data_IF_630160043488
#
_entry.id   IF_630160043488
#
_cell.length_a   1.000
_cell.length_b   1.000
_cell.length_c   1.000
_cell.angle_alpha   90.00
_cell.angle_beta   90.00
_cell.angle_gamma   90.00
#
_symmetry.space_group_name_H-M   'P 1'
#
loop_
_entity.id
_entity.type
_entity.pdbx_description
1 polymer ?
#
# COMPACT_ATOMS: atom_id res chain seq x y z
N UNK A 1 14.91 24.82 73.27
CA UNK A 1 13.05 25.03 74.21
C UNK A 1 12.47 26.15 73.03
N UNK A 2 11.67 26.19 72.50
CA UNK A 2 10.67 27.19 71.81
C UNK A 2 10.35 26.36 70.45
N UNK A 3 9.04 25.91 71.15
CA UNK A 3 8.07 24.94 69.96
C UNK A 3 7.40 26.72 69.48
N UNK A 4 7.13 26.24 68.45
CA UNK A 4 5.71 27.19 67.92
C UNK A 4 4.63 26.69 67.26
N UNK A 5 3.97 25.99 67.49
CA UNK A 5 2.90 24.99 66.40
C UNK A 5 2.00 26.51 65.15
N UNK A 6 1.54 26.15 64.45
CA UNK A 6 0.52 26.49 63.71
C UNK A 6 0.12 25.28 62.68
N UNK A 7 -1.04 25.20 62.35
CA UNK A 7 -1.83 24.01 61.20
C UNK A 7 -2.78 24.69 60.63
N UNK A 8 -3.01 24.10 59.25
CA UNK A 8 -4.31 24.09 58.89
C UNK A 8 -4.06 25.88 58.10
N UNK A 9 -5.12 25.52 57.23
CA UNK A 9 -5.51 24.68 55.74
C UNK A 9 -5.66 25.06 54.40
N UNK A 10 -5.48 23.90 53.45
CA UNK A 10 -6.03 23.97 52.12
C UNK A 10 -5.93 25.04 51.18
N UNK A 11 -5.81 24.82 49.44
CA UNK A 11 -5.66 25.58 48.25
C UNK A 11 -5.62 24.64 47.46
N UNK A 12 -6.10 23.59 46.70
CA UNK A 12 -6.16 22.94 46.17
C UNK A 12 -7.19 23.08 44.85
N UNK A 13 -6.54 24.11 43.53
CA UNK A 13 -6.95 23.92 42.27
C UNK A 13 -6.42 23.68 41.74
N UNK A 14 -6.96 22.62 40.60
CA UNK A 14 -6.67 21.67 39.94
C UNK A 14 -5.38 21.90 38.29
N UNK A 15 -4.84 21.18 37.89
CA UNK A 15 -3.98 21.69 37.05
C UNK A 15 -3.44 20.24 36.32
N UNK A 16 -4.77 19.00 36.56
CA UNK A 16 -3.94 18.13 35.58
C UNK A 16 -4.42 18.26 33.92
N UNK A 17 -3.58 17.72 33.19
CA UNK A 17 -3.12 17.82 31.55
C UNK A 17 -1.82 18.25 31.56
N UNK A 18 -1.37 17.74 30.18
CA UNK A 18 -0.18 18.10 29.26
C UNK A 18 1.21 17.24 29.90
N UNK A 19 1.31 16.41 30.66
CA UNK A 19 2.48 15.63 30.74
C UNK A 19 3.09 14.53 29.58
N UNK A 20 2.56 14.43 28.36
CA UNK A 20 2.95 13.73 27.25
C UNK A 20 3.74 14.75 25.94
N UNK A 21 2.74 15.70 25.55
CA UNK A 21 2.98 16.14 24.25
C UNK A 21 4.12 16.98 24.48
N UNK A 22 4.77 17.71 25.65
CA UNK A 22 6.12 18.29 25.70
C UNK A 22 7.07 17.76 25.82
N UNK A 23 7.16 16.23 26.11
CA UNK A 23 8.35 15.41 25.75
C UNK A 23 8.67 14.71 24.12
N UNK A 24 7.35 15.15 23.08
CA UNK A 24 7.24 14.60 21.99
C UNK A 24 7.77 15.71 20.91
N UNK A 25 7.14 16.88 21.46
CA UNK A 25 7.93 18.80 20.66
C UNK A 25 9.26 18.35 20.85
N UNK A 26 9.96 18.24 21.92
CA UNK A 26 10.96 18.27 22.59
C UNK A 26 12.08 17.25 22.01
N UNK A 27 11.65 16.13 21.65
CA UNK A 27 12.27 14.94 20.74
C UNK A 27 12.44 14.99 19.16
N UNK A 28 11.00 15.95 18.79
CA UNK A 28 11.22 16.19 17.24
C UNK A 28 12.22 17.48 16.64
N UNK A 29 12.01 18.29 18.05
CA UNK A 29 12.95 19.91 18.14
C UNK A 29 14.78 19.64 18.09
N UNK A 30 14.94 18.09 18.76
CA UNK A 30 15.93 17.45 18.54
C UNK A 30 16.41 17.39 17.28
N UNK A 31 15.42 16.45 17.03
CA UNK A 31 16.17 15.73 15.61
C UNK A 31 15.87 16.76 14.67
N UNK A 32 15.33 18.21 14.49
CA UNK A 32 15.39 19.13 13.70
C UNK A 32 16.78 19.75 13.93
N UNK A 33 17.19 19.49 14.61
CA UNK A 33 18.67 20.57 14.88
C UNK A 33 19.76 19.57 13.85
N UNK A 34 19.22 18.21 13.50
CA UNK A 34 20.34 17.37 12.92
C UNK A 34 19.64 17.04 11.23
N UNK A 35 18.52 17.64 11.20
CA UNK A 35 18.23 18.03 9.95
C UNK A 35 16.83 16.69 9.08
N UNK A 36 16.64 16.31 10.54
CA UNK A 36 15.54 15.07 9.91
C UNK A 36 14.46 14.89 10.97
N UNK A 37 13.71 14.12 10.39
CA UNK A 37 12.47 13.90 11.82
C UNK A 37 13.03 12.57 12.43
N UNK A 38 12.68 12.57 14.30
CA UNK A 38 13.51 11.40 14.74
C UNK A 38 13.20 10.03 14.38
N UNK A 39 12.49 9.73 14.29
CA UNK A 39 12.09 8.04 13.03
C UNK A 39 13.77 8.33 12.82
N UNK A 40 13.45 9.05 11.17
CA UNK A 40 14.78 8.84 10.50
C UNK A 40 15.90 9.05 10.96
N UNK A 41 16.22 10.12 11.83
CA UNK A 41 17.44 9.85 12.59
C UNK A 41 18.05 9.01 13.27
N UNK A 42 16.68 8.20 14.21
CA UNK A 42 17.10 6.98 14.98
C UNK A 42 17.44 5.80 13.66
N UNK A 43 16.59 5.54 12.94
CA UNK A 43 16.96 4.60 11.59
C UNK A 43 18.95 4.88 10.93
N UNK A 44 18.77 6.36 10.87
CA UNK A 44 20.06 6.26 10.27
C UNK A 44 21.16 6.71 11.78
N UNK A 45 20.79 6.87 12.33
CA UNK A 45 21.84 6.26 14.14
C UNK A 45 21.93 4.58 14.01
N UNK A 46 20.87 4.24 14.14
CA UNK A 46 21.08 2.56 13.70
C UNK A 46 22.03 1.57 12.73
N UNK A 47 21.97 2.17 11.16
CA UNK A 47 22.48 2.02 10.40
C UNK A 47 23.57 2.75 10.28
N UNK A 48 24.27 3.70 11.24
CA UNK A 48 25.71 4.11 10.82
C UNK A 48 26.28 2.73 12.12
N UNK A 49 25.88 2.73 13.20
CA UNK A 49 25.99 1.58 14.85
C UNK A 49 26.34 0.51 13.75
N UNK A 50 25.21 -0.17 13.39
CA UNK A 50 25.37 -1.25 12.56
C UNK A 50 26.73 -1.44 11.76
N UNK A 51 26.65 -0.22 11.13
CA UNK A 51 27.66 -0.59 10.11
C UNK A 51 29.63 -0.06 10.43
N UNK A 52 29.77 0.37 11.53
CA UNK A 52 30.82 1.22 12.08
C UNK A 52 30.86 0.28 13.71
N UNK A 53 30.45 -0.72 13.99
CA UNK A 53 30.28 -1.60 15.15
C UNK A 53 31.60 -2.60 14.58
N UNK A 54 32.98 -2.52 16.06
CA UNK A 54 33.89 -3.45 15.47
C UNK A 54 35.00 -2.89 14.28
N UNK A 55 34.51 -1.42 13.65
CA UNK A 55 35.67 -0.41 13.01
C UNK A 55 36.20 -0.06 13.62
N UNK A 56 35.61 1.35 13.23
CA UNK A 56 35.50 2.76 13.66
C UNK A 56 35.04 3.35 14.77
N UNK A 57 34.11 2.26 15.65
CA UNK A 57 33.26 2.12 16.48
C UNK A 57 33.88 1.02 17.47
N UNK A 58 34.98 1.70 18.36
CA UNK A 58 35.06 0.59 19.01
C UNK A 58 34.90 1.10 20.67
N UNK A 59 33.70 0.42 20.86
CA UNK A 59 32.87 1.07 21.97
C UNK A 59 33.24 -0.31 23.03
N UNK A 60 33.54 0.72 24.52
CA UNK A 60 33.11 -0.24 25.38
C UNK A 60 32.05 -1.33 25.43
N UNK A 61 31.82 -2.38 26.48
CA UNK A 61 31.43 -2.94 27.09
C UNK A 61 29.74 -2.44 27.23
N UNK A 62 29.99 -1.80 28.51
CA UNK A 62 28.94 -0.55 28.77
C UNK A 62 28.23 -0.25 28.12
N UNK A 63 29.18 0.67 27.19
CA UNK A 63 28.53 1.54 26.19
C UNK A 63 27.70 0.84 25.17
N UNK A 64 27.90 -0.63 24.50
CA UNK A 64 27.38 -1.17 23.62
C UNK A 64 26.10 -1.19 24.20
N UNK A 65 26.25 -1.96 25.40
CA UNK A 65 25.46 -2.43 26.34
C UNK A 65 23.86 -0.92 26.42
N UNK A 66 24.76 -0.12 26.64
CA UNK A 66 23.25 0.87 27.15
C UNK A 66 22.97 1.41 25.72
N UNK A 67 23.61 1.19 24.49
CA UNK A 67 22.56 1.39 23.33
C UNK A 67 21.88 0.46 23.01
N UNK A 68 22.42 -0.83 23.40
CA UNK A 68 21.46 -2.07 23.02
C UNK A 68 20.09 -1.71 24.01
N UNK A 69 20.47 -1.38 25.21
CA UNK A 69 19.47 -0.98 25.89
C UNK A 69 18.53 -0.28 25.33
N UNK A 70 18.58 1.00 24.72
CA UNK A 70 17.66 1.84 24.36
C UNK A 70 17.46 1.26 22.97
N UNK A 71 18.04 0.62 22.07
CA UNK A 71 17.45 -0.27 20.78
C UNK A 71 16.29 -0.96 21.68
N UNK A 72 16.08 -1.87 22.36
CA UNK A 72 15.09 -2.55 23.14
C UNK A 72 14.26 -1.69 23.58
N UNK A 73 14.70 -1.20 24.25
CA UNK A 73 13.73 0.44 24.75
C UNK A 73 12.25 0.90 23.49
N UNK A 74 13.37 1.59 22.63
CA UNK A 74 12.61 2.15 21.53
C UNK A 74 11.73 1.45 20.58
N UNK A 75 11.79 0.01 20.60
CA UNK A 75 11.41 -0.81 19.48
C UNK A 75 10.34 -1.84 20.70
N UNK A 76 10.53 -1.94 21.66
CA UNK A 76 9.73 -2.95 22.58
C UNK A 76 8.96 -2.09 24.07
N UNK A 77 9.13 -0.98 23.56
CA UNK A 77 8.71 0.11 25.12
C UNK A 77 9.47 -0.49 26.66
N UNK A 78 8.98 -0.65 27.49
CA UNK A 78 9.42 -1.32 28.97
C UNK A 78 9.29 -2.52 28.83
N UNK A 79 10.48 -3.21 29.68
CA UNK A 79 10.60 -4.32 29.60
C UNK A 79 9.98 -5.04 30.35
N UNK A 80 9.37 -5.86 30.06
CA UNK A 80 8.08 -6.61 30.71
C UNK A 80 8.48 -8.16 31.23
N UNK A 81 8.49 -8.59 31.91
CA UNK A 81 8.82 -10.15 32.67
C UNK A 81 7.59 -11.45 32.34
N UNK A 82 6.66 -11.26 31.44
CA UNK A 82 5.73 -12.02 31.53
C UNK A 82 5.90 -12.20 30.09
N UNK A 83 6.42 -11.55 29.09
CA UNK A 83 6.69 -12.12 27.55
C UNK A 83 8.15 -11.83 27.13
N UNK A 84 9.20 -12.06 28.33
CA UNK A 84 10.53 -12.31 27.85
C UNK A 84 11.22 -13.62 29.04
N UNK A 85 11.37 -14.04 27.54
CA UNK A 85 12.03 -15.30 27.96
C UNK A 85 13.22 -15.58 28.92
N UNK A 86 13.38 -16.70 30.25
CA UNK A 86 14.32 -16.37 30.95
C UNK A 86 15.77 -17.11 30.46
N UNK A 87 16.44 -15.63 30.27
CA UNK A 87 18.09 -15.97 30.29
C UNK A 87 18.74 -16.94 31.37
N UNK A 88 19.10 -18.08 31.00
CA UNK A 88 19.51 -19.10 31.56
C UNK A 88 20.76 -18.53 32.12
N UNK A 89 20.98 -19.28 32.96
CA UNK A 89 22.01 -18.77 34.20
C UNK A 89 23.68 -18.67 34.12
N UNK A 90 23.94 -19.25 32.48
CA UNK A 90 24.94 -19.25 31.97
C UNK A 90 25.50 -18.14 31.35
N UNK A 91 24.23 -17.41 30.81
CA UNK A 91 23.91 -16.48 29.42
C UNK A 91 24.63 -14.71 30.16
N UNK A 92 25.64 -15.23 31.45
CA UNK A 92 25.96 -13.61 31.41
C UNK A 92 25.78 -12.31 30.84
N UNK A 93 26.02 -12.44 29.32
CA UNK A 93 25.60 -11.45 28.50
C UNK A 93 24.38 -11.00 28.17
N UNK A 94 23.25 -11.60 28.18
CA UNK A 94 21.96 -12.10 28.16
C UNK A 94 21.58 -11.35 29.34
N UNK A 95 21.94 -11.71 30.66
CA UNK A 95 21.49 -10.72 31.68
C UNK A 95 22.41 -9.53 32.00
N UNK A 96 23.55 -9.53 31.58
CA UNK A 96 23.75 -7.91 31.69
C UNK A 96 22.54 -7.40 30.65
N UNK A 97 22.51 -7.77 29.76
CA UNK A 97 21.30 -6.96 28.66
C UNK A 97 20.06 -6.77 29.16
N UNK A 98 19.54 -7.86 29.63
CA UNK A 98 18.29 -7.68 30.60
C UNK A 98 18.15 -6.55 31.31
N UNK A 99 19.18 -6.79 32.43
CA UNK A 99 18.83 -5.67 33.93
C UNK A 99 19.31 -4.44 33.17
N UNK A 100 20.48 -4.41 31.81
CA UNK A 100 20.53 -2.86 31.21
C UNK A 100 18.99 -2.18 30.29
N UNK A 101 18.46 -2.93 30.33
CA UNK A 101 16.74 -2.80 29.92
C UNK A 101 16.03 -2.53 30.56
N UNK A 102 15.94 -3.74 31.65
CA UNK A 102 14.85 -3.34 32.72
C UNK A 102 15.20 -2.01 33.34
N UNK A 103 16.69 -1.56 33.63
CA UNK A 103 16.82 0.10 34.44
C UNK A 103 16.43 0.85 33.70
N UNK A 104 16.07 0.74 32.46
CA UNK A 104 15.42 2.08 31.63
C UNK A 104 14.03 2.16 32.13
N UNK A 105 13.42 1.37 32.65
CA UNK A 105 12.30 1.35 33.51
C UNK A 105 10.83 1.92 31.99
N UNK A 106 9.94 3.21 32.67
CA UNK A 106 9.20 3.71 32.41
C UNK A 106 9.64 4.89 31.01
N UNK A 107 10.65 4.75 30.64
CA UNK A 107 11.12 5.66 29.68
C UNK A 107 10.63 4.90 28.25
N UNK A 108 9.98 6.03 27.51
CA UNK A 108 9.59 5.72 26.54
C UNK A 108 9.90 5.57 25.41
N UNK A 109 9.62 5.11 23.99
CA UNK A 109 10.46 5.10 23.03
C UNK A 109 11.13 5.84 22.66
N UNK A 110 10.34 7.41 21.87
CA UNK A 110 11.25 8.88 21.74
C UNK A 110 12.19 9.13 22.80
N UNK A 111 11.52 9.19 24.03
CA UNK A 111 13.30 9.25 24.84
C UNK A 111 14.59 8.22 24.51
N UNK A 112 13.80 6.99 24.44
CA UNK A 112 15.12 5.85 24.27
C UNK A 112 15.49 6.39 22.66
N UNK A 113 15.02 6.57 21.38
CA UNK A 113 15.64 6.95 20.39
C UNK A 113 16.27 8.21 20.38
N UNK A 114 15.95 9.49 21.55
CA UNK A 114 17.13 10.54 21.41
C UNK A 114 18.10 10.45 22.46
N UNK A 115 18.03 9.21 23.12
CA UNK A 115 19.15 8.99 23.89
C UNK A 115 20.11 8.19 23.30
N UNK A 116 19.92 7.37 22.76
CA UNK A 116 20.74 6.56 21.51
C UNK A 116 21.28 7.29 20.60
N UNK A 117 21.20 8.25 19.92
CA UNK A 117 21.05 9.37 18.78
C UNK A 117 22.49 9.98 19.78
N UNK A 118 22.24 11.01 20.97
CA UNK A 118 23.23 11.43 21.71
C UNK A 118 24.18 10.55 22.48
N UNK A 119 23.72 9.63 22.81
CA UNK A 119 24.89 8.46 22.85
C UNK A 119 25.84 8.15 21.90
N UNK A 120 24.94 7.80 20.64
CA UNK A 120 26.30 7.15 19.21
C UNK A 120 26.99 8.22 19.11
N UNK A 121 26.80 9.82 19.18
CA UNK A 121 26.91 11.06 18.73
C UNK A 121 28.47 11.14 20.03
N UNK A 122 28.18 11.06 21.44
CA UNK A 122 29.02 11.14 21.78
C UNK A 122 30.24 10.31 21.56
N UNK A 123 30.03 9.28 21.75
CA UNK A 123 30.87 8.03 21.45
C UNK A 123 31.47 7.92 19.64
N UNK A 124 31.30 8.67 19.01
CA UNK A 124 31.26 8.38 17.65
C UNK A 124 31.63 10.19 17.04
N UNK A 125 32.51 10.95 17.11
CA UNK A 125 32.44 12.27 16.11
C UNK A 125 32.53 11.56 15.04
N UNK A 126 32.49 10.62 13.68
CA UNK A 126 32.39 10.64 12.66
C UNK A 126 31.27 10.23 12.48
N UNK A 127 29.68 10.45 13.53
CA UNK A 127 28.57 10.30 13.25
C UNK A 127 27.87 11.48 12.64
N UNK A 128 28.35 13.07 13.38
CA UNK A 128 28.07 14.07 12.81
C UNK A 128 27.68 14.51 12.01
N UNK A 129 29.56 14.45 10.79
CA UNK A 129 29.78 14.97 9.81
C UNK A 129 28.87 13.27 9.03
N UNK A 130 28.74 12.34 8.93
CA UNK A 130 28.13 11.45 8.54
C UNK A 130 26.35 11.85 7.93
N UNK A 131 25.66 12.37 9.23
CA UNK A 131 24.77 12.36 9.24
C UNK A 131 24.34 13.84 8.58
N UNK A 132 25.15 15.04 8.75
CA UNK A 132 24.80 15.73 8.03
C UNK A 132 25.66 15.70 6.06
N UNK A 133 26.58 15.15 5.71
CA UNK A 133 26.39 14.46 4.36
C UNK A 133 24.99 14.12 3.69
N UNK A 134 24.75 13.02 4.83
CA UNK A 134 23.27 12.14 3.82
C UNK A 134 22.00 13.46 4.13
N UNK A 135 21.78 14.20 5.05
CA UNK A 135 20.82 15.61 4.85
C UNK A 135 21.28 16.39 3.63
N UNK A 136 22.58 16.64 3.41
CA UNK A 136 22.96 17.40 2.03
C UNK A 136 22.65 16.67 1.04
N UNK A 137 23.00 15.44 1.03
CA UNK A 137 22.44 14.18 0.15
C UNK A 137 20.96 14.34 -0.73
N UNK A 138 20.38 14.28 0.36
CA UNK A 138 18.72 14.43 0.74
C UNK A 138 18.49 15.78 0.04
N UNK A 139 18.81 16.73 -0.01
CA UNK A 139 18.44 18.25 0.46
C UNK A 139 18.76 18.31 -1.72
N UNK A 140 19.97 18.03 -1.86
CA UNK A 140 20.53 18.21 -3.71
C UNK A 140 19.20 16.81 -4.10
N UNK A 141 18.99 15.92 -3.69
CA UNK A 141 17.95 14.87 -4.27
C UNK A 141 16.77 15.44 -4.37
N UNK A 142 16.25 16.27 -3.30
CA UNK A 142 15.06 17.10 -3.23
C UNK A 142 14.86 18.04 -4.65
N UNK A 143 16.42 18.73 -4.30
CA UNK A 143 16.44 20.17 -5.72
C UNK A 143 16.40 19.46 -6.99
N UNK A 144 17.59 18.34 -7.41
CA UNK A 144 16.85 17.69 -8.44
C UNK A 144 15.64 17.11 -9.08
N UNK A 145 14.65 16.62 -8.38
CA UNK A 145 13.44 16.32 -8.90
C UNK A 145 12.32 17.40 -8.82
N UNK A 146 12.95 18.35 -8.01
CA UNK A 146 12.13 19.83 -8.77
C UNK A 146 12.29 21.05 -9.65
N UNK A 147 13.72 20.62 -10.15
CA UNK A 147 13.82 21.30 -10.93
C UNK A 147 13.93 20.05 -12.70
N UNK A 148 13.34 18.86 -12.42
CA UNK A 148 13.38 17.87 -12.82
C UNK A 148 11.30 17.93 -13.57
N UNK A 149 10.92 18.09 -12.33
CA UNK A 149 9.74 18.17 -12.54
C UNK A 149 9.21 19.58 -13.03
N UNK A 150 9.79 21.06 -12.81
CA UNK A 150 9.64 22.03 -13.37
C UNK A 150 9.93 22.08 -14.87
N UNK A 151 11.03 21.35 -15.29
CA UNK A 151 11.93 21.28 -16.60
C UNK A 151 10.36 20.02 -17.43
N UNK A 152 9.95 19.13 -17.51
CA UNK A 152 8.66 18.50 -17.70
C UNK A 152 7.52 18.87 -18.03
N UNK A 153 7.17 20.24 -17.10
CA UNK A 153 6.02 20.84 -16.76
C UNK A 153 6.19 21.95 -18.11
N UNK A 154 7.87 22.59 -17.99
CA UNK A 154 7.62 23.62 -19.09
C UNK A 154 7.59 23.14 -20.41
N UNK A 155 8.02 21.75 -20.93
CA UNK A 155 8.08 21.23 -22.01
C UNK A 155 6.59 20.71 -22.47
N UNK A 156 5.84 20.39 -21.31
CA UNK A 156 4.14 20.06 -21.10
C UNK A 156 3.86 21.32 -21.85
N UNK A 157 3.65 22.52 -21.16
CA UNK A 157 2.88 23.50 -21.67
C UNK A 157 3.41 24.21 -22.85
N UNK A 158 5.12 23.80 -23.24
CA UNK A 158 5.49 24.21 -24.90
C UNK A 158 4.56 23.31 -25.86
N UNK A 159 4.90 22.23 -25.82
CA UNK A 159 4.34 21.05 -26.79
C UNK A 159 2.73 21.33 -26.57
N UNK A 160 2.10 21.42 -25.57
CA UNK A 160 0.37 21.87 -26.31
C UNK A 160 0.47 23.30 -26.57
N UNK A 161 1.28 24.28 -26.07
CA UNK A 161 1.00 25.19 -26.78
C UNK A 161 1.37 25.59 -28.58
N UNK A 162 2.59 24.20 -28.91
CA UNK A 162 2.76 24.42 -30.47
C UNK A 162 1.74 23.39 -30.80
N UNK A 163 0.91 22.23 -30.42
CA UNK A 163 -0.21 21.60 -30.55
C UNK A 163 -1.38 22.63 -31.23
N UNK A 164 -1.85 23.47 -30.13
CA UNK A 164 -2.76 24.80 -30.70
C UNK A 164 -2.36 25.35 -32.04
N UNK A 165 -0.83 26.19 -32.03
CA UNK A 165 -0.70 26.58 -33.68
C UNK A 165 -1.01 25.71 -34.54
N UNK A 166 -0.46 24.55 -34.24
CA UNK A 166 -0.52 23.74 -35.77
C UNK A 166 -2.24 23.30 -36.10
N UNK A 167 -2.85 23.16 -35.30
CA UNK A 167 -4.51 23.01 -34.94
C UNK A 167 -4.41 24.40 -35.50
N UNK A 168 -4.50 25.61 -35.18
CA UNK A 168 -5.05 26.73 -35.31
C UNK A 168 -4.54 26.77 -36.93
N UNK A 169 -3.61 26.61 -37.42
CA UNK A 169 -2.57 26.83 -39.41
C UNK A 169 -3.68 26.03 -39.40
N UNK A 170 -3.61 24.43 -39.14
CA UNK A 170 -4.19 23.72 -39.99
C UNK A 170 -5.93 24.49 -40.18
N UNK A 171 -6.53 24.46 -39.79
CA UNK A 171 -8.13 25.52 -39.27
C UNK A 171 -8.13 26.65 -40.54
N UNK A 172 -7.23 27.53 -39.90
CA UNK A 172 -6.93 28.72 -41.44
C UNK A 172 -6.74 28.19 -43.00
N UNK A 173 -5.71 27.03 -42.95
CA UNK A 173 -5.76 26.67 -44.40
C UNK A 173 -6.75 26.02 -44.54
N UNK A 174 -7.59 25.09 -43.94
CA UNK A 174 -8.73 24.74 -44.25
C UNK A 174 -10.20 25.65 -45.17
N UNK A 175 -10.17 26.64 -43.77
CA UNK A 175 -10.80 27.94 -44.31
C UNK A 175 -10.22 28.66 -45.55
N UNK A 176 -9.48 28.57 -45.82
CA UNK A 176 -8.80 29.59 -47.35
C UNK A 176 -9.28 28.34 -48.44
N UNK A 177 -8.86 27.06 -48.09
CA UNK A 177 -8.74 26.49 -49.23
C UNK A 177 -10.71 26.68 -49.21
N UNK A 178 -11.62 26.06 -48.60
CA UNK A 178 -12.91 26.72 -48.78
C UNK A 178 -13.45 27.76 -49.02
N UNK A 179 -12.86 28.61 -48.96
CA UNK A 179 -12.55 30.11 -49.74
C UNK A 179 -12.55 30.13 -51.10
N UNK A 180 -11.43 29.30 -51.58
CA UNK A 180 -10.76 29.49 -52.81
C UNK A 180 -11.90 28.42 -53.60
N UNK A 181 -12.54 27.20 -53.58
CA UNK A 181 -12.99 26.38 -53.82
C UNK A 181 -14.97 27.04 -54.32
N UNK A 182 -15.30 27.50 -53.04
CA UNK A 182 -16.38 28.90 -53.04
C UNK A 182 -16.19 29.80 -54.56
N UNK A 183 -14.85 30.49 -54.15
CA UNK A 183 -14.42 31.70 -55.51
C UNK A 183 -14.52 30.70 -56.88
N UNK A 184 -13.84 29.71 -57.29
CA UNK A 184 -13.78 29.03 -58.65
C UNK A 184 -15.04 28.46 -58.99
N UNK A 185 -16.31 27.88 -57.62
CA UNK A 185 -17.57 27.29 -57.80
C UNK A 185 -18.09 29.14 -58.66
N UNK A 186 -18.21 30.06 -58.04
CA UNK A 186 -19.12 31.31 -58.38
C UNK A 186 -18.81 31.65 -59.53
N UNK A 187 -16.95 31.67 -60.13
CA UNK A 187 -16.58 31.79 -60.94
C UNK A 187 -17.07 30.76 -62.52
N UNK A 188 -17.54 29.56 -61.98
CA UNK A 188 -17.29 28.67 -62.99
C UNK A 188 -18.64 28.73 -63.56
N UNK A 189 -19.67 29.02 -62.58
CA UNK A 189 -21.21 29.17 -62.87
C UNK A 189 -21.42 29.95 -63.58
N UNK A 190 -20.84 31.30 -63.07
CA UNK A 190 -21.41 32.75 -63.95
C UNK A 190 -20.46 32.57 -65.35
N UNK A 191 -19.58 32.08 -65.14
CA UNK A 191 -18.43 32.03 -66.77
C UNK A 191 -19.70 30.75 -68.01
N UNK A 192 -20.23 29.85 -67.06
CA UNK A 192 -21.17 29.30 -67.68
C UNK A 192 -22.53 30.01 -68.05
N UNK A 193 -23.17 30.82 -67.16
CA UNK A 193 -24.01 31.87 -67.69
C UNK A 193 -24.15 32.52 -68.51
N UNK A 194 -22.98 33.01 -68.97
CA UNK A 194 -22.38 33.96 -69.97
C UNK A 194 -21.58 33.22 -71.56
N UNK A 195 -21.21 32.72 -71.27
CA UNK A 195 -20.69 31.68 -72.20
C UNK A 195 -20.90 32.10 -73.75
N UNK A 196 -22.15 31.91 -74.10
CA UNK A 196 -22.54 32.11 -75.11
C UNK A 196 -22.62 33.54 -75.84
N UNK A 197 -22.88 34.22 -74.69
CA UNK A 197 -23.05 35.66 -74.95
C UNK A 197 -22.03 36.34 -75.37
N UNK A 198 -21.08 36.15 -74.39
CA UNK A 198 -19.34 36.44 -74.75
C UNK A 198 -18.65 35.92 -75.87
N UNK A 199 -19.10 34.58 -76.04
CA UNK A 199 -18.61 34.44 -77.38
C UNK A 199 -19.29 34.77 -78.91
N UNK A 200 -19.95 35.05 -78.66
CA UNK A 200 -20.86 35.49 -80.05
C UNK A 200 -20.29 37.08 -79.72
N UNK A 201 -20.24 37.78 -78.91
CA UNK A 201 -19.42 38.82 -78.99
C UNK A 201 -17.91 39.00 -79.42
N UNK A 202 -17.49 37.92 -78.85
CA UNK A 202 -15.81 37.73 -79.55
C UNK A 202 -15.75 37.24 -80.87
N UNK A 203 -16.65 36.82 -81.50
CA UNK A 203 -16.69 36.37 -83.19
C UNK A 203 -16.85 37.48 -83.33
N UNK A 204 -17.74 38.20 -83.41
CA UNK A 204 -18.05 39.65 -84.07
C UNK A 204 -16.68 40.36 -83.66
N UNK A 205 -16.16 40.94 -82.83
CA UNK A 205 -14.82 41.74 -82.65
C UNK A 205 -13.65 41.05 -83.06
N UNK A 206 -13.52 40.09 -83.12
CA UNK A 206 -12.17 39.33 -83.36
C UNK A 206 -12.44 37.98 -84.63
N UNK A 207 -13.05 37.99 -85.32
CA UNK A 207 -13.32 37.02 -86.78
C UNK A 207 -12.43 35.78 -86.57
N UNK A 208 -11.45 35.94 -87.35
CA UNK A 208 -10.53 35.18 -87.59
C UNK A 208 -9.47 34.74 -86.70
N UNK A 209 -9.24 35.66 -85.27
CA UNK A 209 -8.37 35.05 -84.10
C UNK A 209 -9.00 34.69 -83.48
N UNK A 210 -8.82 32.96 -82.93
CA UNK A 210 -9.33 32.30 -81.60
C UNK A 210 -8.29 32.86 -80.79
N UNK A 211 -7.40 33.12 -80.72
CA UNK A 211 -6.56 33.04 -79.04
C UNK A 211 -7.11 35.37 -78.82
N UNK A 212 -6.95 35.89 -79.65
CA UNK A 212 -7.71 37.03 -79.14
C UNK A 212 -9.00 36.73 -78.78
N UNK A 213 -10.19 35.98 -79.87
CA UNK A 213 -11.48 35.64 -79.21
C UNK A 213 -11.18 35.01 -77.90
N UNK A 214 -10.47 34.11 -77.49
CA UNK A 214 -10.38 33.63 -75.86
C UNK A 214 -10.20 34.23 -74.69
N UNK A 215 -9.26 35.23 -75.23
CA UNK A 215 -8.84 36.41 -74.27
C UNK A 215 -9.57 37.52 -74.80
N UNK A 216 -10.06 38.17 -74.90
CA UNK A 216 -11.34 38.60 -75.15
C UNK A 216 -12.76 37.92 -74.11
N UNK A 217 -13.11 36.83 -73.90
CA UNK A 217 -14.03 36.00 -73.65
C UNK A 217 -13.48 35.91 -71.71
N UNK A 218 -12.08 35.74 -71.62
CA UNK A 218 -11.94 36.15 -70.40
C UNK A 218 -11.34 37.22 -69.31
N UNK A 219 -11.21 38.50 -70.33
CA UNK A 219 -11.38 39.17 -69.94
C UNK A 219 -12.60 40.21 -69.64
N UNK A 220 -13.70 39.86 -70.44
CA UNK A 220 -15.45 40.36 -70.21
C UNK A 220 -16.03 39.55 -68.54
N UNK A 221 -15.33 38.01 -68.86
CA UNK A 221 -15.71 36.93 -67.51
C UNK A 221 -15.21 37.43 -66.39
N UNK A 222 -14.00 37.53 -66.71
CA UNK A 222 -13.33 38.87 -65.06
C UNK A 222 -13.56 40.21 -64.51
N UNK A 223 -14.06 40.45 -66.10
CA UNK A 223 -14.90 42.36 -65.48
C UNK A 223 -16.66 41.76 -64.97
N UNK A 224 -17.11 40.76 -65.10
CA UNK A 224 -18.37 40.41 -65.17
C UNK A 224 -18.00 40.01 -63.62
N UNK A 225 -17.38 38.83 -63.56
CA UNK A 225 -17.34 38.67 -61.59
C UNK A 225 -17.09 39.34 -61.14
N UNK A 226 -16.13 40.76 -61.13
CA UNK A 226 -15.87 41.73 -60.35
C UNK A 226 -16.94 42.57 -59.94
N UNK A 227 -18.13 43.09 -61.12
CA UNK A 227 -19.45 43.59 -60.99
C UNK A 227 -20.18 42.61 -59.96
N UNK A 228 -20.05 41.00 -60.45
CA UNK A 228 -20.91 40.66 -59.81
C UNK A 228 -20.83 40.57 -58.28
N UNK A 229 -19.36 40.23 -57.96
CA UNK A 229 -19.11 40.24 -56.48
C UNK A 229 -18.99 41.49 -55.73
N UNK A 230 -19.35 42.74 -56.63
CA UNK A 230 -19.22 44.25 -56.17
C UNK A 230 -21.19 44.42 -55.94
N UNK A 231 -22.05 43.52 -56.45
CA UNK A 231 -22.91 43.54 -56.14
C UNK A 231 -23.45 43.08 -55.45
N UNK A 232 -22.65 41.31 -54.66
CA UNK A 232 -22.83 40.81 -53.61
C UNK A 232 -22.51 41.28 -52.27
N UNK A 233 -21.31 42.09 -52.25
CA UNK A 233 -21.09 42.62 -51.21
C UNK A 233 -21.77 44.07 -50.42
N UNK A 234 -22.06 44.98 -51.80
CA UNK A 234 -23.20 45.72 -51.52
C UNK A 234 -24.60 44.95 -50.52
N UNK A 235 -24.95 43.88 -50.96
CA UNK A 235 -26.40 43.07 -50.61
C UNK A 235 -25.72 42.74 -49.59
N UNK A 236 -24.77 42.02 -48.70
CA UNK A 236 -24.18 41.87 -47.88
C UNK A 236 -24.00 42.77 -46.69
N UNK A 237 -23.81 44.08 -46.72
CA UNK A 237 -23.97 45.18 -46.20
C UNK A 237 -25.25 45.66 -46.03
N UNK A 238 -25.87 45.60 -46.74
CA UNK A 238 -27.72 45.87 -46.43
C UNK A 238 -27.99 44.81 -45.70
N UNK A 239 -27.65 43.42 -45.18
CA UNK A 239 -27.98 42.30 -44.90
C UNK A 239 -28.18 43.09 -43.51
N UNK A 240 -26.52 42.68 -43.29
CA UNK A 240 -25.85 43.44 -41.92
C UNK A 240 -26.56 44.63 -41.30
N UNK A 241 -26.79 45.65 -41.86
CA UNK A 241 -27.63 47.19 -41.52
C UNK A 241 -28.66 46.26 -40.80
N UNK A 242 -29.16 46.07 -41.63
CA UNK A 242 -30.74 45.34 -41.06
C UNK A 242 -30.94 44.87 -39.90
N UNK A 243 -29.87 43.45 -39.99
CA UNK A 243 -29.92 42.82 -38.77
C UNK A 243 -29.44 43.66 -37.17
N UNK A 244 -28.33 44.60 -37.93
CA UNK A 244 -28.44 45.17 -36.49
C UNK A 244 -29.13 46.47 -35.82
N UNK A 245 -30.48 46.90 -37.53
CA UNK A 245 -31.56 47.76 -37.10
C UNK A 245 -32.04 46.82 -35.82
N UNK A 246 -32.45 45.34 -36.21
CA UNK A 246 -33.25 44.79 -35.33
C UNK A 246 -33.05 44.53 -34.21
N UNK A 247 -31.71 43.99 -33.96
CA UNK A 247 -31.25 44.30 -33.04
C UNK A 247 -31.29 45.51 -31.89
N UNK A 248 -31.23 46.92 -32.18
CA UNK A 248 -31.44 47.95 -31.88
C UNK A 248 -32.68 48.32 -31.39
N UNK A 249 -34.09 47.58 -32.34
CA UNK A 249 -35.11 47.55 -31.80
C UNK A 249 -35.61 46.41 -30.65
N UNK A 250 -34.95 45.38 -31.05
CA UNK A 250 -35.06 44.58 -29.41
C UNK A 250 -34.33 45.17 -28.04
N UNK A 251 -33.01 45.75 -27.79
CA UNK A 251 -33.06 46.44 -26.60
C UNK A 251 -33.53 47.41 -26.29
N UNK A 252 -34.56 48.23 -27.65
CA UNK A 252 -35.31 49.83 -27.22
C UNK A 252 -36.45 49.30 -26.87
N UNK A 253 -37.42 47.50 -27.11
CA UNK A 253 -38.35 47.24 -26.39
C UNK A 253 -38.25 46.62 -25.51
N UNK A 254 -37.04 46.27 -24.88
CA UNK A 254 -36.97 46.09 -23.50
C UNK A 254 -36.97 47.27 -22.17
N UNK A 255 -36.71 48.44 -23.05
CA UNK A 255 -36.46 50.02 -21.94
C UNK A 255 -37.66 50.65 -21.61
N UNK A 256 -38.96 49.63 -22.25
CA UNK A 256 -40.31 50.67 -22.34
C UNK A 256 -41.65 49.87 -21.55
N UNK A 257 -41.27 48.90 -20.14
CA UNK A 257 -42.34 49.03 -19.61
C UNK A 257 -42.39 49.14 -18.19
N UNK A 258 -43.91 49.54 -17.40
CA UNK A 258 -44.07 49.93 -16.30
C UNK A 258 -43.65 49.15 -15.26
N UNK A 259 -43.18 49.37 -13.90
CA UNK A 259 -42.37 48.72 -13.47
C UNK A 259 -43.98 48.43 -12.17
N UNK A 260 -44.33 46.76 -12.03
CA UNK A 260 -44.85 46.85 -10.99
C UNK A 260 -44.53 46.24 -9.64
N UNK A 261 -45.41 47.16 -8.62
CA UNK A 261 -44.71 46.43 -7.17
C UNK A 261 -45.27 44.96 -6.87
N UNK A 262 -44.56 44.49 -5.71
CA UNK A 262 -44.60 43.05 -5.25
C UNK A 262 -45.87 42.58 -4.54
N UNK A 263 -46.29 41.21 -4.71
CA UNK A 263 -46.23 40.01 -3.54
C UNK A 263 -46.36 38.91 -4.19
N UNK A 264 -46.48 38.05 -3.60
CA UNK A 264 -46.99 36.11 -2.75
C UNK A 264 -47.25 35.21 -4.53
N UNK A 265 -46.37 34.30 -3.79
CA UNK A 265 -46.60 32.82 -4.29
C UNK A 265 -48.54 32.64 -3.91
N UNK A 266 -49.07 31.55 -4.38
CA UNK A 266 -48.21 29.72 -4.70
C UNK A 266 -48.45 29.03 -6.34
N UNK A 267 -48.22 28.16 -6.37
CA UNK A 267 -48.18 27.09 -7.19
C UNK A 267 -49.87 26.27 -7.72
N UNK A 268 -49.60 25.22 -8.46
CA UNK A 268 -49.95 25.31 -9.93
C UNK A 268 -51.45 24.35 -9.97
N UNK A 269 -52.03 24.05 -11.33
CA UNK A 269 -51.60 22.35 -11.91
C UNK A 269 -51.60 22.58 -13.45
N UNK A 270 -51.19 21.14 -13.62
CA UNK A 270 -51.94 20.39 -15.09
C UNK A 270 -52.58 20.84 -16.27
N UNK A 271 -52.45 20.03 -16.79
CA UNK A 271 -52.61 18.63 -17.79
C UNK A 271 -52.20 18.64 -19.08
N UNK A 272 -51.74 17.06 -19.63
CA UNK A 272 -51.58 16.82 -20.61
C UNK A 272 -52.54 16.31 -21.09
N UNK A 273 -53.03 15.70 -22.67
CA UNK A 273 -52.68 13.77 -22.65
C UNK A 273 -52.39 12.96 -23.67
N UNK A 274 -52.08 11.84 -23.21
CA UNK A 274 -51.55 10.54 -23.73
C UNK A 274 -52.32 9.71 -24.70
N UNK A 275 -52.40 8.49 -25.58
CA UNK A 275 -51.90 7.45 -25.21
C UNK A 275 -51.16 6.30 -25.86
N UNK A 276 -50.72 5.33 -25.70
CA UNK A 276 -51.33 3.90 -24.63
C UNK A 276 -50.67 2.98 -24.35
N UNK A 277 -50.10 2.66 -23.03
CA UNK A 277 -50.20 1.04 -23.15
C UNK A 277 -50.98 0.60 -22.32
N UNK A 278 -51.67 -0.58 -22.19
CA UNK A 278 -52.47 -1.32 -21.13
C UNK A 278 -52.23 -2.63 -21.07
N UNK A 279 -52.48 -3.34 -19.77
CA UNK A 279 -51.43 -4.30 -19.43
C UNK A 279 -52.31 -5.69 -18.11
N UNK A 280 -51.56 -6.26 -17.51
CA UNK A 280 -52.01 -7.27 -16.39
C UNK A 280 -52.25 -8.47 -16.55
N UNK A 281 -51.91 -9.84 -15.66
CA UNK A 281 -51.64 -9.49 -14.41
C UNK A 281 -51.36 -10.65 -13.85
N UNK A 282 -50.48 -10.70 -12.42
CA UNK A 282 -50.47 -11.08 -11.28
C UNK A 282 -50.63 -12.87 -10.96
N UNK A 283 -50.22 -13.39 -9.80
CA UNK A 283 -49.81 -15.04 -9.45
C UNK A 283 -50.44 -15.91 -9.29
N UNK A 284 -49.94 -17.23 -8.86
CA UNK A 284 -50.73 -18.03 -8.08
C UNK A 284 -49.32 -19.37 -7.87
N UNK A 285 -49.08 -19.47 -6.76
CA UNK A 285 -48.34 -20.87 -6.15
C UNK A 285 -48.41 -22.10 -7.01
N UNK A 286 -47.57 -23.14 -6.66
CA UNK A 286 -47.27 -24.53 -6.74
C UNK A 286 -48.81 -25.17 -5.89
N UNK A 287 -49.12 -26.73 -5.97
CA UNK A 287 -48.14 -27.41 -6.19
C UNK A 287 -48.65 -29.15 -6.87
N UNK A 288 -48.30 -30.24 -7.21
CA UNK A 288 -47.54 -31.24 -7.79
C UNK A 288 -48.26 -32.75 -7.96
N UNK A 289 -48.08 -33.49 -8.58
CA UNK A 289 -49.06 -34.60 -8.68
C UNK A 289 -47.90 -35.80 -10.42
N UNK A 290 -48.26 -36.89 -10.41
CA UNK A 290 -47.84 -38.19 -8.86
C UNK A 290 -47.33 -39.58 -9.40
N UNK A 291 -47.61 -40.70 -8.98
CA UNK A 291 -47.29 -41.95 -9.02
C UNK A 291 -46.25 -42.45 -8.58
N UNK A 292 -45.95 -43.39 -7.55
CA UNK A 292 -47.64 -44.55 -7.28
C UNK A 292 -46.44 -46.27 -7.59
N UNK A 293 -45.76 -47.26 -7.41
CA UNK A 293 -46.82 -47.72 -5.88
C UNK A 293 -45.47 -48.86 -5.68
N UNK A 294 -45.23 -49.06 -4.48
CA UNK A 294 -46.19 -49.62 -3.29
C UNK A 294 -45.70 -51.18 -3.18
N UNK A 295 -45.50 -51.70 -2.45
CA UNK A 295 -45.88 -53.36 -1.44
C UNK A 295 -44.99 -54.11 -1.29
N UNK A 296 -44.89 -54.88 -0.11
CA UNK A 296 -44.26 -55.70 0.50
C UNK A 296 -45.10 -56.92 0.99
N UNK A 297 -44.56 -57.93 1.35
CA UNK A 297 -43.58 -58.76 1.81
C UNK A 297 -42.72 -59.77 1.91
N UNK A 298 -41.61 -60.36 2.54
CA UNK A 298 -41.89 -61.60 3.35
C UNK A 298 -40.13 -62.01 4.66
N UNK A 299 -40.66 -62.11 5.18
CA UNK A 299 -39.67 -63.02 6.41
C UNK A 299 -39.59 -64.43 6.35
N UNK A 300 -39.19 -65.18 7.06
CA UNK A 300 -38.56 -64.82 8.59
C UNK A 300 -37.02 -65.45 8.37
N UNK A 301 -35.97 -65.98 9.63
CA UNK A 301 -36.31 -65.93 11.16
C UNK A 301 -34.64 -65.75 11.58
N UNK A 302 -34.89 -65.74 12.87
CA UNK A 302 -33.87 -65.32 14.24
C UNK A 302 -32.53 -65.64 14.14
N UNK A 303 -32.00 -64.92 14.46
CA UNK A 303 -31.16 -65.61 15.50
C UNK A 303 -30.59 -64.22 16.48
N UNK A 304 -30.89 -64.70 18.17
CA UNK A 304 -30.55 -63.16 18.53
C UNK A 304 -29.50 -63.70 19.50
N UNK A 305 -28.86 -62.36 20.15
CA UNK A 305 -28.17 -62.03 21.09
C UNK A 305 -28.06 -60.71 21.73
N UNK A 306 -28.41 -60.43 23.12
CA UNK A 306 -28.52 -58.70 23.87
C UNK A 306 -27.57 -58.69 24.44
N UNK A 307 -27.13 -57.13 23.85
CA UNK A 307 -26.48 -56.11 25.07
C UNK A 307 -25.71 -56.24 26.10
N UNK A 308 -24.84 -55.49 26.35
CA UNK A 308 -25.07 -53.92 26.52
C UNK A 308 -24.71 -52.52 25.62
N UNK A 309 -25.52 -51.79 25.94
CA UNK A 309 -24.42 -50.48 25.45
C UNK A 309 -24.29 -49.78 26.79
N UNK A 310 -23.34 -48.67 26.11
CA UNK A 310 -23.31 -47.59 27.03
C UNK A 310 -21.84 -47.81 28.27
N UNK A 311 -20.98 -47.38 27.61
CA UNK A 311 -19.90 -46.47 28.29
C UNK A 311 -19.29 -45.58 27.07
N UNK A 312 -18.87 -44.69 27.17
CA UNK A 312 -18.26 -44.26 26.09
C UNK A 312 -16.98 -43.74 26.48
N UNK A 313 -16.01 -44.72 26.06
CA UNK A 313 -14.84 -44.91 26.35
C UNK A 313 -13.97 -43.42 25.90
N UNK A 314 -13.93 -42.49 27.24
CA UNK A 314 -13.00 -41.58 26.78
C UNK A 314 -11.36 -41.80 26.65
N UNK A 315 -11.37 -41.77 25.43
CA UNK A 315 -10.10 -42.13 25.14
C UNK A 315 -9.05 -41.13 25.98
N UNK A 316 -8.04 -41.67 26.06
CA UNK A 316 -7.02 -40.31 27.05
C UNK A 316 -6.65 -39.47 26.09
N UNK A 317 -5.83 -38.39 26.55
CA UNK A 317 -5.74 -37.65 25.61
C UNK A 317 -4.10 -37.86 24.76
N UNK A 318 -4.92 -37.61 23.58
CA UNK A 318 -3.28 -38.36 23.30
C UNK A 318 -1.69 -37.82 24.02
N UNK A 319 -1.38 -38.88 24.30
CA UNK A 319 -0.01 -38.66 25.00
C UNK A 319 1.23 -37.86 23.99
N UNK A 320 1.28 -36.65 24.26
CA UNK A 320 2.38 -35.91 23.88
C UNK A 320 4.22 -36.69 23.90
N UNK A 321 4.28 -37.28 22.74
CA UNK A 321 5.81 -37.72 23.00
C UNK A 321 6.47 -36.56 23.08
N UNK A 322 7.81 -37.37 24.27
CA UNK A 322 9.15 -35.98 24.37
C UNK A 322 9.68 -36.30 22.25
N UNK A 323 9.76 -35.38 22.71
CA UNK A 323 10.67 -35.24 20.67
C UNK A 323 12.19 -35.74 21.61
N UNK A 324 12.99 -36.63 20.51
CA UNK A 324 14.56 -36.73 20.28
C UNK A 324 15.30 -35.61 19.57
N UNK A 325 16.32 -35.06 20.04
CA UNK A 325 17.18 -34.48 19.76
C UNK A 325 18.67 -34.77 19.43
N UNK A 326 19.29 -34.95 18.55
CA UNK A 326 20.72 -35.41 18.66
C UNK A 326 21.91 -34.08 17.75
N UNK A 327 22.76 -34.84 17.74
CA UNK A 327 23.71 -33.82 16.66
C UNK A 327 24.89 -34.81 15.68
N UNK A 328 25.30 -33.70 14.89
CA UNK A 328 26.06 -34.75 13.86
C UNK A 328 27.16 -33.26 13.29
N UNK A 329 28.56 -34.45 12.73
CA UNK A 329 29.88 -33.69 12.95
C UNK A 329 29.96 -32.95 11.66
N UNK A 330 29.02 -33.41 10.50
CA UNK A 330 29.15 -33.33 9.45
C UNK A 330 28.77 -32.34 8.53
N UNK A 331 28.91 -30.75 9.28
CA UNK A 331 28.28 -29.64 8.39
C UNK A 331 28.27 -29.17 7.64
N UNK A 332 29.90 -29.75 6.95
CA UNK A 332 29.97 -28.74 5.60
C UNK A 332 28.77 -29.81 4.48
N UNK A 333 28.95 -31.37 4.94
CA UNK A 333 28.36 -32.37 4.06
C UNK A 333 26.70 -31.71 3.87
N UNK A 334 26.63 -31.48 5.09
CA UNK A 334 24.87 -31.38 5.00
C UNK A 334 24.39 -29.98 4.21
N UNK A 335 25.29 -28.76 4.61
CA UNK A 335 25.38 -27.53 3.90
C UNK A 335 25.43 -27.91 2.69
N UNK A 336 26.53 -28.66 2.22
CA UNK A 336 26.64 -28.84 0.76
C UNK A 336 25.15 -29.48 -0.07
N UNK A 337 24.76 -30.11 1.22
CA UNK A 337 23.66 -31.12 0.27
C UNK A 337 22.32 -30.51 0.41
N UNK A 338 21.81 -29.21 1.14
CA UNK A 338 20.78 -28.86 1.21
C UNK A 338 20.55 -27.28 0.04
N UNK A 339 22.09 -26.30 0.21
CA UNK A 339 22.23 -25.27 -0.68
C UNK A 339 21.95 -25.15 -1.70
N UNK A 340 21.51 -26.02 -2.48
CA UNK A 340 20.91 -26.09 -3.86
C UNK A 340 19.70 -26.03 -4.44
N UNK A 341 19.21 -26.02 -3.30
CA UNK A 341 17.58 -25.68 -3.32
C UNK A 341 17.06 -24.22 -2.35
N UNK A 342 16.49 -22.95 -3.06
CA UNK A 342 16.52 -21.60 -1.99
C UNK A 342 15.32 -21.82 -0.77
N UNK A 343 14.43 -23.00 -1.03
CA UNK A 343 13.59 -23.56 0.11
C UNK A 343 14.66 -24.31 1.15
N UNK A 344 15.37 -24.53 1.01
CA UNK A 344 16.25 -25.39 2.09
C UNK A 344 17.47 -23.87 3.07
N UNK A 345 17.54 -23.06 2.42
CA UNK A 345 17.74 -21.67 2.83
C UNK A 345 17.46 -20.64 3.36
N UNK A 346 17.19 -20.62 4.60
CA UNK A 346 16.43 -19.12 5.31
C UNK A 346 17.30 -18.11 5.73
N UNK A 347 17.48 -17.02 5.34
CA UNK A 347 18.47 -15.95 5.57
C UNK A 347 17.43 -14.93 6.82
N UNK A 348 17.70 -15.21 8.02
CA UNK A 348 16.92 -14.79 9.43
C UNK A 348 17.73 -13.54 9.87
N UNK A 349 16.91 -12.06 9.62
CA UNK A 349 17.14 -10.69 9.65
C UNK A 349 17.90 -10.79 11.52
N UNK A 350 18.61 -9.36 11.68
CA UNK A 350 18.82 -9.60 13.14
C UNK A 350 17.66 -8.66 13.78
N UNK A 351 17.38 -9.26 14.90
CA UNK A 351 16.00 -8.83 15.68
C UNK A 351 14.65 -9.43 14.55
N UNK A 352 15.23 -10.56 13.77
CA UNK A 352 14.04 -11.10 13.30
C UNK A 352 13.88 -13.04 13.99
N UNK A 353 12.48 -13.26 13.36
CA UNK A 353 12.46 -14.95 13.60
C UNK A 353 11.83 -15.35 12.55
N UNK A 354 12.12 -16.73 12.20
CA UNK A 354 11.60 -17.40 11.35
C UNK A 354 10.73 -18.79 11.62
N UNK A 355 9.45 -18.84 11.25
CA UNK A 355 8.68 -19.93 11.37
C UNK A 355 8.47 -20.86 10.12
N UNK A 356 8.71 -22.26 10.34
CA UNK A 356 8.73 -23.18 9.27
C UNK A 356 7.54 -23.88 9.98
N UNK A 357 6.04 -23.98 8.91
CA UNK A 357 5.19 -24.78 9.46
C UNK A 357 5.28 -26.08 7.90
N UNK A 358 5.37 -26.88 9.25
CA UNK A 358 5.37 -28.21 8.61
C UNK A 358 3.85 -29.16 8.59
N UNK A 359 2.82 -29.22 7.72
CA UNK A 359 1.93 -30.11 8.00
C UNK A 359 1.97 -31.32 7.90
N UNK A 360 0.95 -31.91 9.28
CA UNK A 360 1.18 -33.65 8.97
C UNK A 360 0.66 -34.38 7.81
N UNK A 361 1.25 -35.08 7.08
CA UNK A 361 1.16 -35.77 5.90
C UNK A 361 0.22 -36.81 6.46
N UNK A 362 -0.87 -37.29 5.36
CA UNK A 362 -1.59 -38.44 5.99
C UNK A 362 -1.10 -40.04 6.04
N UNK A 363 -0.38 -39.99 5.19
CA UNK A 363 0.53 -41.88 5.18
C UNK A 363 1.61 -41.56 6.56
N UNK A 364 2.08 -40.43 7.26
CA UNK A 364 3.31 -40.22 7.76
C UNK A 364 2.58 -40.48 9.52
N UNK A 365 4.03 -40.56 10.02
CA UNK A 365 3.90 -41.38 11.57
C UNK A 365 4.56 -40.03 12.20
N UNK A 366 5.72 -39.94 11.83
CA UNK A 366 7.24 -38.99 12.37
C UNK A 366 7.26 -37.56 12.06
N UNK A 367 7.81 -36.76 12.27
CA UNK A 367 8.33 -35.71 11.20
C UNK A 367 10.26 -35.34 12.12
N UNK A 368 10.88 -35.40 10.85
CA UNK A 368 12.42 -35.46 11.13
C UNK A 368 12.62 -33.71 10.89
N UNK A 369 13.64 -33.81 11.23
CA UNK A 369 13.81 -32.03 11.06
C UNK A 369 15.92 -32.25 11.69
N UNK A 370 16.33 -31.67 10.51
CA UNK A 370 18.13 -31.00 9.92
C UNK A 370 18.53 -29.89 10.62
N UNK A 371 18.84 -29.22 10.77
CA UNK A 371 19.69 -27.43 10.87
C UNK A 371 21.10 -27.30 11.10
N UNK A 372 21.75 -25.94 10.41
CA UNK A 372 22.86 -25.62 10.53
C UNK A 372 22.71 -24.18 10.47
N UNK A 373 23.93 -23.13 10.99
CA UNK A 373 23.96 -21.95 10.38
C UNK A 373 25.17 -21.83 10.22
N UNK A 374 25.89 -20.30 9.52
CA UNK A 374 26.96 -20.29 9.24
C UNK A 374 28.27 -20.10 10.01
N UNK A 375 28.19 -19.41 11.22
CA UNK A 375 28.55 -18.41 12.29
C UNK A 375 28.82 -18.19 13.24
N UNK A 376 26.87 -18.62 13.76
CA UNK A 376 26.69 -18.12 15.05
C UNK A 376 25.51 -18.89 15.35
N UNK A 377 25.26 -19.28 16.74
CA UNK A 377 24.22 -20.01 17.91
C UNK A 377 22.88 -19.60 16.64
N UNK A 378 21.92 -19.96 17.16
CA UNK A 378 19.98 -19.42 16.85
C UNK A 378 19.83 -19.87 17.52
N UNK A 379 18.05 -19.66 18.05
CA UNK A 379 17.47 -20.19 19.35
C UNK A 379 16.53 -21.02 18.03
N UNK A 380 15.95 -22.29 19.45
CA UNK A 380 15.20 -23.65 17.79
C UNK A 380 14.66 -23.74 18.84
N UNK A 381 13.04 -23.83 18.32
CA UNK A 381 11.82 -24.59 19.34
C UNK A 381 10.97 -25.21 18.55
N UNK A 382 10.12 -26.09 18.89
CA UNK A 382 8.96 -26.59 18.10
C UNK A 382 7.69 -26.51 18.80
N UNK A 383 6.65 -26.54 18.52
CA UNK A 383 5.15 -26.46 18.38
C UNK A 383 4.47 -27.38 17.55
N UNK A 384 2.91 -27.48 17.97
CA UNK A 384 2.46 -28.18 17.60
C UNK A 384 0.98 -27.63 17.35
N UNK A 385 0.26 -27.16 15.98
CA UNK A 385 -0.32 -26.05 16.23
C UNK A 385 -1.77 -27.32 15.55
N UNK A 386 -2.78 -27.82 16.22
CA UNK A 386 -4.22 -28.84 15.89
C UNK A 386 -5.00 -27.76 15.04
N UNK A 387 -4.64 -28.11 13.98
CA UNK A 387 -5.61 -27.49 13.17
C UNK A 387 -5.62 -28.24 11.66
N UNK A 388 -6.12 -28.21 10.68
CA UNK A 388 -6.39 -28.86 9.53
C UNK A 388 -5.83 -27.58 8.04
N UNK A 389 -4.73 -28.76 7.92
CA UNK A 389 -4.27 -27.52 7.14
C UNK A 389 -4.64 -28.01 5.65
N UNK A 390 -5.28 -26.80 4.73
CA UNK A 390 -5.61 -26.95 3.49
C UNK A 390 -4.57 -27.58 2.95
N UNK A 391 -3.40 -27.65 2.81
CA UNK A 391 -2.30 -28.78 2.19
C UNK A 391 -1.57 -29.38 2.52
N UNK A 392 -0.91 -30.06 2.01
CA UNK A 392 0.56 -30.67 2.85
C UNK A 392 2.05 -30.14 2.49
N UNK A 393 1.74 -28.79 2.18
CA UNK A 393 3.33 -27.84 1.30
C UNK A 393 4.13 -27.20 3.02
N UNK A 394 4.94 -27.32 2.95
CA UNK A 394 5.66 -26.01 3.74
C UNK A 394 5.74 -24.85 3.23
N UNK A 395 5.87 -24.40 4.43
CA UNK A 395 5.83 -22.83 4.18
C UNK A 395 6.73 -22.10 5.56
N UNK A 396 6.74 -20.82 4.72
CA UNK A 396 7.96 -20.15 5.71
C UNK A 396 7.75 -19.03 6.22
N UNK A 397 7.38 -18.72 6.97
CA UNK A 397 7.19 -17.54 7.99
C UNK A 397 8.40 -16.27 8.25
N UNK A 398 8.86 -15.26 7.88
CA UNK A 398 9.99 -14.46 8.26
C UNK A 398 9.28 -13.10 9.24
N UNK A 399 9.46 -13.31 10.24
CA UNK A 399 9.03 -12.47 11.01
C UNK A 399 10.36 -11.20 11.25
N UNK A 400 10.74 -10.11 10.64
CA UNK A 400 11.22 -9.29 10.79
C UNK A 400 10.46 -8.57 11.98
N UNK A 401 10.30 -8.83 13.84
CA UNK A 401 10.40 -8.07 14.96
C UNK A 401 10.29 -6.65 14.81
N UNK A 402 9.95 -5.90 13.48
CA UNK A 402 10.04 -4.76 13.39
C UNK A 402 9.20 -3.96 12.11
N UNK A 403 8.24 -4.41 11.36
CA UNK A 403 7.37 -4.05 10.26
C UNK A 403 6.14 -4.91 9.62
N UNK A 404 5.63 -5.32 10.82
CA UNK A 404 4.42 -5.82 10.97
C UNK A 404 4.15 -5.45 12.83
N UNK A 405 2.70 -5.04 13.07
CA UNK A 405 2.41 -4.00 13.97
C UNK A 405 3.19 -3.50 15.19
N UNK A 406 2.51 -1.86 15.80
CA UNK A 406 2.90 -0.94 16.35
C UNK A 406 3.97 0.34 16.24
N UNK A 407 3.24 0.71 14.63
CA UNK A 407 3.16 2.35 14.00
C UNK A 407 1.72 2.54 13.73
N UNK A 408 0.95 2.09 14.05
CA UNK A 408 -0.49 2.36 13.78
C UNK A 408 -0.78 3.30 14.52
N UNK A 409 -1.66 4.55 13.72
CA UNK A 409 -1.66 5.95 14.64
C UNK A 409 -3.14 5.65 15.54
N UNK A 410 -2.86 6.22 17.00
CA UNK A 410 -4.30 5.77 17.78
C UNK A 410 -4.94 6.74 17.40
N UNK A 411 -6.07 6.37 16.48
CA UNK A 411 -7.17 7.08 15.90
C UNK A 411 -8.51 7.42 17.62
N UNK A 412 -8.56 7.99 17.89
CA UNK A 412 -9.07 8.20 19.24
C UNK A 412 -10.88 7.74 19.23
N UNK A 413 -10.89 6.25 19.74
CA UNK A 413 -12.13 5.71 19.87
C UNK A 413 -12.56 5.57 21.43
N UNK A 414 -13.15 6.66 21.90
CA UNK A 414 -13.65 6.54 23.59
C UNK A 414 -14.65 5.44 23.48
N UNK A 415 -14.71 4.98 24.93
CA UNK A 415 -15.45 4.19 25.51
C UNK A 415 -16.01 2.71 25.68
N UNK A 416 -14.96 2.08 26.49
CA UNK A 416 -15.79 1.08 27.06
C UNK A 416 -14.66 0.43 27.62
N UNK A 417 -14.98 0.14 29.34
CA UNK A 417 -13.84 -0.42 30.21
C UNK A 417 -14.00 -1.60 30.72
N UNK A 418 -14.97 -2.43 30.25
CA UNK A 418 -15.00 -3.78 30.81
C UNK A 418 -15.15 -5.20 29.76
N UNK A 419 -14.07 -4.61 28.62
CA UNK A 419 -13.89 -6.16 27.82
C UNK A 419 -12.38 -6.19 28.03
N UNK A 420 -12.23 -7.62 29.04
CA UNK A 420 -10.84 -7.85 28.91
C UNK A 420 -10.01 -8.38 27.05
N UNK A 421 -9.06 -8.11 26.68
CA UNK A 421 -8.31 -8.81 26.07
C UNK A 421 -9.06 -9.80 25.16
N UNK A 422 -9.42 -9.26 23.76
CA UNK A 422 -10.18 -9.97 22.90
C UNK A 422 -9.72 -10.85 22.39
N UNK A 423 -10.12 -12.58 22.98
CA UNK A 423 -8.74 -13.66 22.19
C UNK A 423 -9.09 -13.84 21.12
N UNK A 424 -7.63 -13.60 20.48
CA UNK A 424 -7.56 -14.17 18.91
C UNK A 424 -7.82 -15.71 19.24
N UNK A 425 -8.69 -15.85 18.08
CA UNK A 425 -9.22 -17.22 17.44
C UNK A 425 -8.23 -17.77 16.94
N UNK A 426 -7.08 -18.25 17.49
CA UNK A 426 -5.65 -19.26 17.43
C UNK A 426 -6.01 -20.42 17.52
N UNK A 427 -5.55 -20.93 16.84
CA UNK A 427 -6.05 -22.97 17.02
C UNK A 427 -4.90 -23.38 18.30
N UNK A 428 -5.62 -24.43 19.03
CA UNK A 428 -4.99 -24.70 20.30
C UNK A 428 -3.37 -25.05 19.73
N UNK A 429 -2.56 -24.87 20.49
CA UNK A 429 -0.89 -24.84 20.23
C UNK A 429 -0.19 -25.45 21.34
N UNK A 430 0.60 -26.70 21.31
CA UNK A 430 1.51 -27.24 22.42
C UNK A 430 2.65 -27.04 21.81
N UNK A 431 3.81 -27.02 23.04
CA UNK A 431 5.10 -26.69 22.93
C UNK A 431 5.73 -28.63 23.26
N UNK A 432 6.15 -28.60 22.06
CA UNK A 432 7.21 -30.25 22.14
C UNK A 432 8.38 -29.66 22.54
N UNK A 433 9.10 -28.99 22.02
CA UNK A 433 10.19 -28.03 22.44
C UNK A 433 10.38 -26.74 22.84
N UNK A 434 10.76 -26.25 23.85
CA UNK A 434 11.05 -25.01 24.28
C UNK A 434 11.84 -24.24 23.37
N UNK A 435 12.00 -22.76 23.47
CA UNK A 435 12.95 -22.09 22.42
C UNK A 435 14.63 -22.35 23.30
N UNK A 436 15.29 -22.42 22.78
CA UNK A 436 16.74 -22.31 23.52
C UNK A 436 17.72 -22.25 22.34
N UNK A 437 19.25 -21.77 22.88
CA UNK A 437 19.79 -21.02 22.02
C UNK A 437 20.51 -22.76 21.56
N UNK A 438 21.13 -22.99 20.09
CA UNK A 438 21.66 -23.76 19.73
C UNK A 438 22.96 -23.63 19.19
N UNK A 439 24.24 -24.16 19.32
CA UNK A 439 25.38 -24.13 18.44
C UNK A 439 25.75 -24.73 17.63
N UNK A 440 24.70 -24.63 16.36
CA UNK A 440 24.42 -25.33 15.09
C UNK A 440 25.11 -25.04 14.28
N UNK A 441 26.18 -23.88 14.31
CA UNK A 441 27.46 -23.36 13.18
C UNK A 441 28.59 -24.13 13.90
N UNK A 442 28.70 -25.29 14.48
CA UNK A 442 29.31 -25.90 15.12
C UNK A 442 29.35 -27.45 14.67
N UNK A 443 27.95 -27.79 14.95
CA UNK A 443 27.61 -29.34 14.27
C UNK A 443 26.31 -28.81 13.80
N UNK A 444 25.67 -29.92 13.00
CA UNK A 444 24.17 -30.22 12.73
C UNK A 444 23.30 -30.57 14.21
N UNK A 445 22.27 -29.85 13.82
CA UNK A 445 21.30 -30.22 14.77
C UNK A 445 19.70 -30.98 14.28
N UNK A 446 19.87 -31.96 14.58
CA UNK A 446 18.69 -33.07 14.19
C UNK A 446 17.99 -33.26 15.31
N UNK A 447 16.72 -33.97 15.12
CA UNK A 447 15.49 -34.30 15.80
C UNK A 447 14.29 -34.95 15.05
N UNK A 448 13.59 -35.50 15.99
CA UNK A 448 12.22 -35.99 15.77
C UNK A 448 10.92 -36.11 16.62
N UNK A 449 10.13 -36.34 15.86
CA UNK A 449 8.86 -36.63 16.73
C UNK A 449 7.73 -37.22 16.24
N UNK A 450 7.02 -38.00 17.33
CA UNK A 450 6.31 -39.10 16.56
C UNK A 450 4.84 -37.76 16.48
N UNK A 451 3.66 -38.13 15.64
CA UNK A 451 2.73 -37.42 15.45
C UNK A 451 1.67 -37.33 16.11
N UNK A 452 1.43 -36.81 17.09
CA UNK A 452 0.36 -36.74 18.65
C UNK A 452 -1.10 -36.55 18.06
N UNK A 453 -1.41 -36.28 16.58
CA UNK A 453 -2.68 -36.25 15.57
C UNK A 453 -2.03 -35.71 14.39
N UNK A 454 -3.47 -35.49 13.79
CA UNK A 454 -3.05 -34.58 12.64
C UNK A 454 -2.96 -33.30 13.08
N UNK A 455 -2.48 -32.12 12.28
CA UNK A 455 -1.97 -30.43 12.66
C UNK A 455 -0.52 -30.35 11.84
N UNK A 456 -0.05 -29.03 12.56
CA UNK A 456 0.57 -28.71 11.53
C UNK A 456 2.15 -28.19 12.98
N UNK A 457 3.37 -28.69 12.63
CA UNK A 457 4.12 -28.64 13.27
C UNK A 457 4.86 -27.11 12.77
N UNK A 458 5.45 -26.06 14.36
CA UNK A 458 5.96 -24.62 14.03
C UNK A 458 7.71 -25.00 14.47
N UNK A 459 8.33 -24.78 13.52
CA UNK A 459 10.10 -24.72 14.13
C UNK A 459 10.27 -23.61 14.03
N UNK A 460 10.46 -23.20 15.28
CA UNK A 460 10.51 -21.55 15.49
C UNK A 460 11.96 -21.17 15.28
N UNK A 461 12.89 -20.94 14.87
CA UNK A 461 13.78 -20.11 14.82
C UNK A 461 14.48 -18.77 14.93
N UNK A 462 14.82 -18.73 15.67
CA UNK A 462 14.76 -17.23 16.44
C UNK A 462 15.88 -16.96 16.81
N UNK A 463 15.87 -15.44 16.50
CA UNK A 463 17.04 -14.72 15.97
C UNK A 463 16.87 -13.12 16.79
N UNK A 464 15.64 -13.23 17.69
CA UNK A 464 15.36 -12.15 18.45
C UNK A 464 16.29 -10.96 19.29
N UNK A 465 17.04 -11.86 19.72
CA UNK A 465 18.52 -11.96 21.16
C UNK A 465 19.65 -11.55 20.21
N UNK A 466 19.61 -11.11 18.57
CA UNK A 466 20.56 -11.51 18.09
C UNK A 466 20.29 -9.69 17.30
N UNK A 467 21.20 -8.69 18.06
CA UNK A 467 20.75 -7.11 17.98
C UNK A 467 21.74 -6.54 16.12
N UNK A 468 22.90 -7.46 15.92
CA UNK A 468 23.66 -7.12 14.93
C UNK A 468 24.09 -8.38 13.90
N UNK A 469 23.52 -9.54 13.89
CA UNK A 469 24.08 -10.92 13.13
C UNK A 469 23.04 -11.37 12.68
N UNK A 470 22.48 -11.09 11.52
CA UNK A 470 21.65 -12.12 10.77
C UNK A 470 22.26 -13.54 10.27
N UNK A 471 21.53 -14.59 10.58
CA UNK A 471 22.00 -15.92 10.49
C UNK A 471 21.52 -15.97 9.15
N UNK A 472 22.55 -16.78 8.49
CA UNK A 472 22.27 -18.15 7.19
C UNK A 472 21.69 -19.63 7.76
N UNK A 473 20.52 -19.91 7.53
CA UNK A 473 20.14 -21.15 8.02
C UNK A 473 20.03 -22.04 6.87
N UNK A 474 20.37 -22.80 7.23
CA UNK A 474 20.23 -24.43 6.38
C UNK A 474 19.56 -25.08 6.81
N UNK A 475 18.55 -25.61 6.42
CA UNK A 475 17.75 -26.40 6.92
C UNK A 475 17.23 -28.11 5.89
N UNK A 476 16.94 -28.74 6.85
CA UNK A 476 15.71 -30.38 5.88
C UNK A 476 14.62 -30.69 6.93
N UNK A 477 13.54 -31.15 6.54
CA UNK A 477 12.07 -31.43 7.14
C UNK A 477 11.97 -32.77 5.75
N UNK A 478 11.49 -33.94 6.90
CA UNK A 478 10.82 -35.01 5.87
C UNK A 478 10.06 -35.90 7.01
N UNK A 479 9.07 -36.53 6.69
CA UNK A 479 8.80 -37.51 7.62
C UNK A 479 8.72 -39.06 7.55
N UNK A 480 8.74 -40.21 8.62
CA UNK A 480 8.72 -41.47 7.98
C UNK A 480 7.10 -41.95 8.00
N UNK A 481 7.14 -42.87 7.29
CA UNK A 481 5.38 -43.71 7.65
C UNK A 481 5.72 -44.68 8.34
#
# INVERSE_FOLDING_TARGET
>A
MADAEQTLVNGVTNLSVNGNEKGKDSAEDFAKSWGFGLSELYKLAIRFFKEKDGKALKLKYQDKLRLVAYTKQATFGKYRNDVSPEVGFLDVVGNDRRQAWQALGDMSQTTAMVEFVKQLDALCPLFRPFTEAHNAEKQEQQRKRQEEEDRLRREAEEKERRRLEEEAQRQQELQKQKQLEQEMQIRAALNQQTAVQFAQYAQQQCPNNKQQQEELIRQLQEQHYQQYMQQVYQQQLLHQQQQYQQMQQQQQASSTAPAPSPQTNPSPPMASPTPTQQPGSQPTEAPPKPQGNSVIPNGPAEATEKKPEGEDLILPPALLMPASIWTRKDIQSFKDSVKHCQENVIKIGSLATATVRVPTHEDGTCLFWEFATDYYDIGFGVYFEWTIAPNTTVSVTVSESSDEEEFDEEQDTKNDVEQGTKKEDRPPTDEIIPVYRRDCHEEVYCGSHAYPGQGVYLLKFDNSYSLWRSKTLYYRVYYSR
#
